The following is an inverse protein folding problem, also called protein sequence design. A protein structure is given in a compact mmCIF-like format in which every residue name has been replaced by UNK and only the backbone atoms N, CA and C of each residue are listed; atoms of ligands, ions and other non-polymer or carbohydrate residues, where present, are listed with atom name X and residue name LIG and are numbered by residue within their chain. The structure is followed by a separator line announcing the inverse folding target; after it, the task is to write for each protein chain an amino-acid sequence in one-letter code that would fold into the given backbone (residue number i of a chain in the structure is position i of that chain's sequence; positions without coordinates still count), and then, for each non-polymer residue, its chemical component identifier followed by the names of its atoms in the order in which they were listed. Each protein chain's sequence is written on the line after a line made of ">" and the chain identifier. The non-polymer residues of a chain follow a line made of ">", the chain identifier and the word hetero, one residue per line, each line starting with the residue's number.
data_IF_185451028820
#
_entry.id   IF_185451028820
#
_cell.length_a   1.000
_cell.length_b   1.000
_cell.length_c   1.000
_cell.angle_alpha   90.00
_cell.angle_beta   90.00
_cell.angle_gamma   90.00
#
_symmetry.space_group_name_H-M   'P 1'
#
loop_
_entity.id
_entity.type
_entity.pdbx_description
1 polymer ?
#
# COMPACT_ATOMS: atom_id res chain seq x y z
N UNK A 1 -20.16 31.09 82.51
CA UNK A 1 -21.72 30.99 81.59
C UNK A 1 -20.64 31.66 80.55
N UNK A 2 -19.96 32.76 80.91
CA UNK A 2 -19.35 33.19 79.26
C UNK A 2 -18.41 32.62 78.71
N UNK A 3 -17.52 32.12 80.26
CA UNK A 3 -16.46 30.70 79.42
C UNK A 3 -16.71 30.45 78.77
N UNK A 4 -17.60 29.02 78.86
CA UNK A 4 -18.11 27.80 78.28
C UNK A 4 -18.81 28.54 76.31
N UNK A 5 -19.42 29.46 76.82
CA UNK A 5 -20.08 30.08 75.80
C UNK A 5 -19.03 30.48 74.64
N UNK A 6 -17.55 30.94 75.09
CA UNK A 6 -16.89 31.55 74.33
C UNK A 6 -16.02 29.78 73.88
N UNK A 7 -15.83 29.22 74.46
CA UNK A 7 -15.33 28.18 74.09
C UNK A 7 -15.38 27.42 72.87
N UNK A 8 -16.92 27.24 73.19
CA UNK A 8 -17.88 26.37 72.57
C UNK A 8 -18.17 27.56 70.87
N UNK A 9 -17.73 29.02 70.92
CA UNK A 9 -17.86 29.78 69.60
C UNK A 9 -16.53 29.71 68.99
N UNK A 10 -15.62 29.63 69.64
CA UNK A 10 -14.82 29.15 69.37
C UNK A 10 -14.10 27.87 68.48
N UNK A 11 -14.57 27.11 69.57
CA UNK A 11 -14.91 25.33 68.10
C UNK A 11 -16.18 25.78 66.98
N UNK A 12 -16.51 26.21 67.04
CA UNK A 12 -17.38 26.61 66.05
C UNK A 12 -16.61 27.16 64.92
N UNK A 13 -16.29 28.22 65.26
CA UNK A 13 -15.23 29.22 64.63
C UNK A 13 -14.14 27.78 63.92
N UNK A 14 -13.46 27.53 64.51
CA UNK A 14 -12.32 26.37 63.47
C UNK A 14 -12.94 25.55 62.98
N UNK A 15 -14.31 24.65 63.01
CA UNK A 15 -14.84 23.96 62.60
C UNK A 15 -15.74 24.92 60.96
N UNK A 16 -15.72 25.60 61.13
CA UNK A 16 -16.46 26.56 59.72
C UNK A 16 -15.59 26.94 59.12
N UNK A 17 -14.08 27.59 59.66
CA UNK A 17 -12.75 27.27 58.98
C UNK A 17 -12.21 26.51 58.04
N UNK A 18 -12.20 25.23 59.06
CA UNK A 18 -11.78 24.07 58.17
C UNK A 18 -12.59 23.64 57.13
N UNK A 19 -14.06 23.50 57.69
CA UNK A 19 -15.32 23.15 56.62
C UNK A 19 -14.96 24.31 55.47
N UNK A 20 -14.75 25.33 55.59
CA UNK A 20 -14.72 26.24 54.15
C UNK A 20 -13.27 26.03 53.38
N UNK A 21 -12.01 26.10 54.39
CA UNK A 21 -10.96 25.29 53.70
C UNK A 21 -11.05 24.22 52.94
N UNK A 22 -11.87 23.35 53.92
CA UNK A 22 -11.87 22.12 52.79
C UNK A 22 -13.14 21.84 51.77
N UNK A 23 -13.63 23.09 52.08
CA UNK A 23 -14.94 22.77 50.44
C UNK A 23 -14.10 23.50 49.55
N UNK A 24 -13.02 24.60 49.71
CA UNK A 24 -12.40 25.17 48.76
C UNK A 24 -11.18 24.43 48.23
N UNK A 25 -10.28 23.91 48.89
CA UNK A 25 -9.24 22.95 48.41
C UNK A 25 -9.62 21.99 47.87
N UNK A 26 -11.06 20.97 48.22
CA UNK A 26 -11.20 20.16 47.51
C UNK A 26 -11.24 20.11 45.95
N UNK A 27 -12.47 20.90 45.76
CA UNK A 27 -12.34 21.33 44.20
C UNK A 27 -11.09 21.91 43.33
N UNK A 28 -10.29 22.75 44.33
CA UNK A 28 -8.97 22.86 43.76
C UNK A 28 -7.96 21.46 43.72
N UNK A 29 -8.09 20.71 43.95
CA UNK A 29 -7.20 19.53 44.38
C UNK A 29 -8.10 18.35 43.06
N UNK A 30 -9.27 18.58 43.00
CA UNK A 30 -10.18 17.55 42.54
C UNK A 30 -10.56 18.22 41.12
N UNK A 31 -10.64 19.46 40.62
CA UNK A 31 -11.04 19.93 39.18
C UNK A 31 -9.08 19.71 38.68
N UNK A 32 -8.16 19.32 39.28
CA UNK A 32 -7.14 18.56 38.94
C UNK A 32 -6.66 16.85 38.42
N UNK A 33 -8.02 16.73 38.65
CA UNK A 33 -7.71 15.04 38.65
C UNK A 33 -8.72 14.66 37.41
N UNK A 34 -8.45 14.63 36.37
CA UNK A 34 -8.88 13.77 35.52
C UNK A 34 -9.28 14.93 34.02
N UNK A 35 -8.67 16.34 34.26
CA UNK A 35 -8.59 17.14 32.62
C UNK A 35 -7.31 16.93 32.36
N UNK A 36 -6.79 16.44 31.71
CA UNK A 36 -5.59 16.48 30.87
C UNK A 36 -5.56 17.89 30.28
N UNK A 37 -4.83 18.81 31.20
CA UNK A 37 -4.76 20.45 30.72
C UNK A 37 -3.23 20.18 30.03
N UNK A 38 -2.54 19.07 29.52
CA UNK A 38 -1.71 19.44 28.48
C UNK A 38 -2.22 19.79 27.32
N UNK A 39 -3.05 19.22 27.43
CA UNK A 39 -4.06 19.23 25.77
C UNK A 39 -4.59 20.71 25.88
N UNK A 40 -4.74 21.80 26.30
CA UNK A 40 -5.34 23.16 26.69
C UNK A 40 -4.03 24.09 26.43
N UNK A 41 -2.65 23.47 26.36
CA UNK A 41 -1.50 24.83 26.70
C UNK A 41 -0.86 24.36 25.83
N UNK A 42 -0.48 22.71 25.40
CA UNK A 42 -0.07 22.55 24.11
C UNK A 42 -0.80 21.96 23.54
N UNK A 43 -1.92 22.84 22.71
CA UNK A 43 -2.45 23.01 21.37
C UNK A 43 -2.01 23.77 20.62
N UNK A 44 -0.66 23.25 20.14
CA UNK A 44 0.04 23.50 18.44
C UNK A 44 -0.69 23.00 17.89
N UNK A 45 -1.92 23.72 16.87
CA UNK A 45 -2.17 23.46 16.11
C UNK A 45 -1.11 23.39 14.28
N UNK A 46 -1.12 22.12 14.31
CA UNK A 46 -0.93 21.97 12.84
C UNK A 46 -1.80 21.00 12.24
N UNK A 47 -2.33 21.26 11.08
CA UNK A 47 -3.05 19.80 9.91
C UNK A 47 -2.43 19.72 8.93
N UNK A 48 -1.75 18.50 8.58
CA UNK A 48 -1.57 17.69 7.56
C UNK A 48 -3.05 17.76 6.65
N UNK A 49 -2.95 18.71 5.42
CA UNK A 49 -3.92 19.11 4.76
C UNK A 49 -4.04 18.24 3.35
N UNK A 50 -3.00 17.12 2.81
CA UNK A 50 -3.06 16.70 1.72
C UNK A 50 -1.56 15.97 1.94
N UNK A 51 -1.58 14.64 1.60
CA UNK A 51 -0.17 13.63 1.08
C UNK A 51 -0.71 13.21 0.02
N UNK A 52 0.17 12.87 -0.61
CA UNK A 52 0.24 11.87 -2.27
C UNK A 52 1.61 10.84 -2.15
N UNK A 53 1.65 9.67 -2.24
CA UNK A 53 2.48 9.17 -2.31
C UNK A 53 3.08 8.76 -3.65
N UNK A 54 4.08 8.46 -4.53
CA UNK A 54 4.08 8.36 -5.39
C UNK A 54 3.82 9.95 -6.44
N UNK A 55 4.90 10.71 -6.50
CA UNK A 55 4.11 12.05 -7.60
C UNK A 55 4.42 11.03 -9.33
N UNK A 56 3.51 10.99 -9.61
CA UNK A 56 2.97 9.85 -10.35
C UNK A 56 3.84 9.77 -11.48
N UNK A 57 4.68 8.95 -11.40
CA UNK A 57 5.46 8.77 -12.68
C UNK A 57 4.38 7.76 -13.54
N UNK A 58 4.22 8.53 -14.98
CA UNK A 58 3.15 7.92 -15.69
C UNK A 58 3.85 6.70 -16.38
N UNK A 59 3.03 5.11 -15.87
CA UNK A 59 3.31 4.11 -16.82
C UNK A 59 3.78 4.58 -18.16
N UNK A 60 4.71 4.07 -18.60
CA UNK A 60 5.09 3.91 -19.78
C UNK A 60 4.30 2.92 -20.96
N UNK A 61 3.58 3.37 -21.67
CA UNK A 61 2.73 2.66 -22.39
C UNK A 61 3.48 0.82 -23.06
N UNK A 62 3.05 0.13 -22.57
CA UNK A 62 3.76 -1.56 -23.08
C UNK A 62 2.58 -1.87 -23.68
N UNK A 63 3.05 -2.77 -24.74
CA UNK A 63 2.42 -3.15 -25.97
C UNK A 63 1.75 -4.72 -25.69
N UNK A 64 0.33 -4.69 -25.22
CA UNK A 64 -0.47 -5.66 -24.32
C UNK A 64 -0.32 -6.78 -26.24
N UNK A 65 0.16 -8.03 -25.84
CA UNK A 65 -0.14 -8.74 -26.95
C UNK A 65 -1.98 -9.31 -27.35
N UNK A 66 -1.97 -9.59 -28.86
CA UNK A 66 -3.38 -9.75 -29.00
C UNK A 66 -3.47 -11.29 -28.86
N UNK A 67 -4.61 -11.73 -28.41
CA UNK A 67 -5.85 -12.59 -28.05
C UNK A 67 -5.83 -13.19 -29.43
N UNK A 68 -5.09 -15.00 -29.84
CA UNK A 68 -5.46 -15.63 -30.79
C UNK A 68 -7.24 -15.65 -30.80
N UNK A 69 -7.34 -16.44 -32.29
CA UNK A 69 -9.00 -17.05 -32.30
C UNK A 69 -9.28 -17.69 -31.55
N UNK A 70 -10.77 -17.99 -31.40
CA UNK A 70 -11.23 -18.74 -30.56
C UNK A 70 -10.83 -20.71 -31.15
N UNK A 71 -10.59 -21.61 -30.48
CA UNK A 71 -10.43 -22.87 -30.65
C UNK A 71 -11.30 -23.86 -31.50
N UNK A 72 -11.48 -23.85 -32.86
CA UNK A 72 -12.60 -24.93 -33.68
C UNK A 72 -12.44 -26.43 -33.41
N UNK A 73 -12.92 -27.49 -33.93
CA UNK A 73 -14.93 -27.10 -33.59
C UNK A 73 -14.73 -26.63 -31.44
N UNK A 74 -16.04 -26.00 -31.29
CA UNK A 74 -16.10 -25.41 -30.08
C UNK A 74 -17.75 -25.60 -29.64
N UNK A 75 -18.50 -25.81 -28.68
CA UNK A 75 -19.33 -25.96 -27.89
C UNK A 75 -19.36 -24.37 -27.21
N UNK A 76 -21.03 -23.90 -27.56
CA UNK A 76 -21.16 -22.11 -26.89
C UNK A 76 -21.37 -22.73 -25.37
N UNK A 77 -20.68 -21.79 -24.47
CA UNK A 77 -21.03 -22.05 -22.97
C UNK A 77 -22.03 -20.24 -22.82
N UNK A 78 -23.27 -20.46 -21.97
CA UNK A 78 -23.95 -19.04 -21.65
C UNK A 78 -24.49 -19.19 -20.55
N UNK A 79 -25.14 -18.11 -19.98
CA UNK A 79 -25.95 -18.24 -18.61
C UNK A 79 -27.11 -19.61 -18.89
N UNK A 80 -28.16 -19.97 -20.28
CA UNK A 80 -28.45 -20.57 -20.12
C UNK A 80 -28.34 -22.29 -20.51
N UNK A 81 -26.58 -22.36 -20.47
CA UNK A 81 -25.93 -23.52 -21.24
C UNK A 81 -24.63 -23.70 -20.64
N UNK A 82 -24.52 -23.68 -19.23
CA UNK A 82 -23.37 -23.75 -18.35
C UNK A 82 -22.92 -25.10 -18.73
N UNK A 83 -21.42 -25.57 -18.43
CA UNK A 83 -20.77 -26.80 -18.49
C UNK A 83 -20.78 -27.12 -16.95
N UNK A 84 -21.65 -28.23 -17.05
CA UNK A 84 -22.13 -29.09 -15.53
C UNK A 84 -21.97 -30.43 -16.15
N UNK A 85 -21.27 -31.15 -17.14
CA UNK A 85 -21.04 -32.01 -17.39
C UNK A 85 -19.65 -32.44 -17.99
N UNK A 86 -18.44 -33.31 -17.92
CA UNK A 86 -17.15 -33.45 -18.22
C UNK A 86 -17.64 -33.22 -20.22
N UNK A 87 -16.62 -32.70 -20.37
CA UNK A 87 -16.54 -32.91 -22.46
C UNK A 87 -15.40 -32.68 -22.70
N UNK A 88 -14.50 -33.73 -23.38
CA UNK A 88 -13.67 -33.21 -24.33
C UNK A 88 -13.59 -31.85 -25.66
N UNK A 89 -14.63 -31.37 -25.70
CA UNK A 89 -15.23 -30.10 -26.40
C UNK A 89 -14.54 -28.62 -26.38
N UNK A 90 -14.03 -28.12 -26.62
CA UNK A 90 -13.34 -26.85 -26.72
C UNK A 90 -14.74 -25.55 -26.65
N UNK A 91 -14.73 -25.24 -25.22
CA UNK A 91 -15.87 -24.45 -24.92
C UNK A 91 -15.33 -22.55 -25.52
N UNK A 92 -17.03 -22.23 -25.71
CA UNK A 92 -16.72 -20.48 -26.67
C UNK A 92 -17.68 -20.10 -25.63
N UNK A 93 -17.35 -18.64 -24.79
CA UNK A 93 -18.17 -17.89 -24.19
C UNK A 93 -18.34 -16.73 -25.53
N UNK A 94 -19.41 -16.45 -25.72
CA UNK A 94 -19.89 -15.49 -26.80
C UNK A 94 -19.30 -14.05 -26.26
N UNK A 95 -19.96 -13.11 -27.07
CA UNK A 95 -19.51 -11.66 -26.82
C UNK A 95 -20.45 -11.48 -25.70
N UNK A 96 -20.77 -10.52 -24.64
CA UNK A 96 -21.26 -10.14 -23.56
C UNK A 96 -21.81 -11.76 -22.79
N UNK A 97 -21.54 -12.45 -22.85
CA UNK A 97 -22.06 -13.98 -22.67
C UNK A 97 -21.39 -14.04 -21.10
N UNK A 98 -22.35 -14.67 -20.07
CA UNK A 98 -21.78 -15.35 -19.24
C UNK A 98 -21.85 -16.73 -18.95
N UNK A 99 -21.01 -17.52 -18.55
CA UNK A 99 -20.55 -18.80 -18.68
C UNK A 99 -20.21 -19.48 -17.46
N UNK A 100 -20.28 -20.27 -16.59
CA UNK A 100 -19.79 -21.26 -15.52
C UNK A 100 -19.34 -22.60 -15.97
N UNK A 101 -18.33 -23.06 -15.93
CA UNK A 101 -17.66 -24.15 -15.92
C UNK A 101 -17.43 -24.95 -14.71
N UNK A 102 -17.92 -26.11 -14.40
CA UNK A 102 -17.80 -26.94 -13.17
C UNK A 102 -17.38 -28.42 -13.29
N UNK A 103 -16.85 -28.97 -14.48
CA UNK A 103 -16.23 -30.08 -14.82
C UNK A 103 -15.57 -29.66 -15.72
N UNK A 104 -14.98 -30.82 -16.46
CA UNK A 104 -13.38 -30.89 -17.39
C UNK A 104 -13.98 -30.40 -18.78
N UNK A 105 -12.72 -30.21 -19.14
CA UNK A 105 -13.06 -29.38 -20.56
C UNK A 105 -11.89 -29.71 -21.42
N UNK A 106 -12.19 -29.08 -22.86
CA UNK A 106 -11.28 -28.83 -23.68
C UNK A 106 -9.93 -27.41 -23.60
N UNK A 107 -10.14 -26.85 -24.95
CA UNK A 107 -9.54 -25.54 -24.66
C UNK A 107 -10.95 -24.35 -24.36
N UNK A 108 -10.60 -23.14 -23.75
CA UNK A 108 -11.41 -22.27 -23.28
C UNK A 108 -11.11 -21.15 -23.85
N UNK A 109 -12.02 -20.25 -24.75
CA UNK A 109 -12.04 -18.79 -25.69
C UNK A 109 -13.52 -18.15 -24.94
N UNK A 110 -12.71 -16.89 -23.93
CA UNK A 110 -13.98 -16.14 -23.79
C UNK A 110 -13.88 -14.90 -25.07
N UNK A 111 -14.91 -14.38 -25.18
CA UNK A 111 -15.07 -13.48 -26.46
C UNK A 111 -15.09 -12.21 -25.35
N UNK A 112 -15.21 -10.27 -25.95
CA UNK A 112 -15.16 -9.47 -25.99
C UNK A 112 -16.42 -9.34 -24.94
N UNK A 113 -16.19 -8.64 -23.26
CA UNK A 113 -17.54 -7.97 -22.96
C UNK A 113 -17.72 -9.70 -22.09
N UNK A 114 -17.47 -10.79 -22.57
CA UNK A 114 -17.69 -12.20 -21.67
C UNK A 114 -17.50 -12.29 -20.39
N UNK A 115 -17.99 -12.42 -19.46
CA UNK A 115 -17.90 -12.94 -18.44
C UNK A 115 -17.73 -14.84 -17.76
N UNK A 116 -16.58 -15.02 -17.54
CA UNK A 116 -15.96 -16.75 -17.67
C UNK A 116 -15.94 -16.71 -15.73
N UNK A 117 -16.82 -17.51 -15.36
CA UNK A 117 -16.45 -18.29 -13.87
C UNK A 117 -15.93 -20.08 -14.21
N UNK A 118 -14.88 -19.98 -13.44
CA UNK A 118 -14.50 -22.06 -13.83
C UNK A 118 -14.02 -21.97 -11.68
N UNK A 119 -14.78 -23.17 -11.52
CA UNK A 119 -14.72 -23.39 -9.99
C UNK A 119 -14.67 -25.21 -10.50
N UNK A 120 -13.03 -25.29 -9.60
CA UNK A 120 -12.68 -27.18 -9.43
C UNK A 120 -12.81 -27.77 -10.86
N UNK A 121 -12.72 -27.21 -11.94
CA UNK A 121 -12.94 -27.95 -13.51
C UNK A 121 -11.16 -27.92 -13.66
N UNK A 122 -10.81 -29.00 -14.15
CA UNK A 122 -9.91 -29.07 -15.27
C UNK A 122 -9.86 -28.48 -16.69
N UNK A 123 -9.00 -27.34 -17.28
CA UNK A 123 -9.12 -27.18 -18.36
C UNK A 123 -7.98 -27.77 -19.34
N UNK A 124 -8.00 -28.76 -19.92
CA UNK A 124 -7.34 -29.57 -20.70
C UNK A 124 -6.14 -29.41 -21.47
N UNK A 125 -6.75 -28.04 -22.06
CA UNK A 125 -6.36 -27.14 -23.40
C UNK A 125 -5.66 -25.65 -22.65
N UNK A 126 -5.49 -24.86 -23.45
CA UNK A 126 -5.11 -23.64 -23.53
C UNK A 126 -6.63 -22.92 -22.93
N UNK A 127 -6.59 -21.35 -22.34
CA UNK A 127 -7.31 -20.84 -21.63
C UNK A 127 -7.01 -19.17 -22.18
N UNK A 128 -7.71 -18.97 -23.02
CA UNK A 128 -7.38 -17.57 -23.92
C UNK A 128 -8.98 -16.65 -22.74
N UNK A 129 -8.63 -15.65 -22.26
CA UNK A 129 -9.59 -14.04 -22.33
C UNK A 129 -9.62 -12.88 -23.16
N UNK A 130 -10.21 -12.39 -24.04
CA UNK A 130 -10.08 -11.52 -25.20
C UNK A 130 -10.79 -10.20 -24.99
N UNK A 131 -10.33 -9.21 -24.98
CA UNK A 131 -11.42 -8.01 -24.00
C UNK A 131 -12.41 -8.22 -23.26
N UNK A 132 -12.59 -9.34 -22.22
CA UNK A 132 -13.41 -9.92 -21.57
C UNK A 132 -13.62 -9.45 -20.44
N UNK A 133 -15.04 -8.91 -19.62
CA UNK A 133 -15.53 -8.52 -18.53
C UNK A 133 -14.98 -8.88 -17.42
N UNK A 134 -14.90 -10.49 -17.40
CA UNK A 134 -13.81 -10.83 -15.96
C UNK A 134 -13.66 -12.64 -16.72
N UNK A 135 -12.59 -13.19 -16.14
CA UNK A 135 -11.98 -14.12 -16.00
C UNK A 135 -11.98 -14.51 -14.45
N UNK A 136 -12.46 -15.84 -13.68
CA UNK A 136 -12.24 -15.90 -12.60
C UNK A 136 -12.48 -17.34 -12.63
N UNK A 137 -11.25 -17.85 -12.04
CA UNK A 137 -10.94 -19.10 -11.69
C UNK A 137 -10.35 -19.24 -9.94
N UNK A 138 -11.19 -20.76 -9.69
CA UNK A 138 -11.13 -20.84 -8.14
C UNK A 138 -10.92 -22.51 -8.01
N UNK A 139 -9.99 -23.20 -7.91
CA UNK A 139 -9.42 -24.31 -7.49
C UNK A 139 -9.46 -25.02 -8.79
N UNK A 140 -9.06 -24.41 -10.02
CA UNK A 140 -8.95 -24.88 -11.40
C UNK A 140 -7.67 -25.20 -11.72
N UNK A 141 -7.63 -26.12 -12.58
CA UNK A 141 -6.52 -27.10 -13.70
C UNK A 141 -6.48 -26.28 -14.81
N UNK A 142 -5.50 -25.78 -15.08
CA UNK A 142 -5.02 -25.33 -16.80
C UNK A 142 -3.95 -26.01 -17.00
N UNK A 143 -3.81 -26.83 -18.04
CA UNK A 143 -3.13 -27.55 -18.75
C UNK A 143 -2.25 -27.08 -19.52
N UNK A 144 -2.76 -25.95 -20.15
CA UNK A 144 -2.67 -25.38 -21.57
C UNK A 144 -1.79 -24.28 -21.00
N UNK A 145 -1.79 -22.76 -22.38
CA UNK A 145 -0.99 -21.78 -21.85
C UNK A 145 -2.62 -20.80 -21.24
N UNK A 146 -2.30 -20.21 -20.21
CA UNK A 146 -3.43 -19.34 -20.00
C UNK A 146 -2.83 -17.46 -20.38
N UNK A 147 -3.88 -17.00 -21.07
CA UNK A 147 -3.50 -15.70 -21.61
C UNK A 147 -4.95 -14.92 -21.62
N UNK A 148 -4.54 -13.75 -21.03
CA UNK A 148 -5.59 -12.72 -20.76
C UNK A 148 -4.65 -11.67 -21.44
N UNK A 149 -5.62 -11.09 -22.45
CA UNK A 149 -5.56 -10.03 -23.31
C UNK A 149 -6.88 -8.97 -23.16
N UNK A 150 -6.58 -7.55 -22.33
CA UNK A 150 -7.00 -6.64 -22.24
C UNK A 150 -8.71 -7.09 -21.43
N UNK A 151 -8.41 -8.04 -20.23
CA UNK A 151 -9.74 -8.70 -19.10
C UNK A 151 -9.81 -7.23 -18.31
N UNK A 152 -10.72 -7.10 -18.21
CA UNK A 152 -11.31 -5.88 -17.11
C UNK A 152 -10.52 -6.79 -15.68
N UNK A 153 -11.07 -7.92 -15.54
CA UNK A 153 -11.07 -8.50 -14.11
C UNK A 153 -10.60 -9.88 -14.34
N UNK A 154 -9.13 -10.10 -13.85
CA UNK A 154 -8.77 -11.49 -13.73
C UNK A 154 -8.82 -11.89 -12.04
N UNK A 155 -9.10 -12.97 -11.85
CA UNK A 155 -9.18 -13.30 -10.47
C UNK A 155 -9.37 -14.67 -10.46
N UNK A 156 -7.62 -15.52 -10.14
CA UNK A 156 -7.69 -16.34 -9.78
C UNK A 156 -6.92 -17.32 -8.56
N UNK A 157 -7.46 -17.73 -7.42
CA UNK A 157 -7.39 -18.12 -6.28
C UNK A 157 -7.44 -19.98 -6.36
N UNK A 158 -6.45 -20.51 -5.79
CA UNK A 158 -6.38 -22.00 -5.44
C UNK A 158 -6.39 -22.71 -6.79
N UNK A 159 -5.32 -22.36 -7.57
CA UNK A 159 -5.49 -22.64 -8.70
C UNK A 159 -3.94 -23.79 -9.02
N UNK A 160 -3.71 -24.45 -10.15
CA UNK A 160 -2.54 -24.87 -10.56
C UNK A 160 -2.33 -24.60 -12.23
N UNK A 161 -1.48 -23.63 -12.90
CA UNK A 161 -1.83 -22.71 -14.20
C UNK A 161 0.26 -23.78 -14.65
N UNK A 162 -0.18 -24.29 -15.77
CA UNK A 162 0.89 -25.06 -16.08
C UNK A 162 0.96 -25.06 -17.38
N UNK A 163 2.20 -24.63 -18.21
CA UNK A 163 2.65 -25.41 -18.87
C UNK A 163 3.70 -26.67 -19.61
N UNK A 164 4.26 -27.28 -17.92
CA UNK A 164 5.22 -27.91 -18.18
C UNK A 164 6.39 -28.06 -19.41
N UNK A 165 6.93 -26.78 -19.12
CA UNK A 165 8.16 -25.84 -19.87
C UNK A 165 7.90 -26.43 -21.23
N UNK A 166 6.80 -25.98 -22.18
CA UNK A 166 6.68 -25.60 -23.29
C UNK A 166 7.02 -24.02 -23.50
N UNK A 167 8.55 -24.33 -24.17
CA UNK A 167 8.60 -23.11 -25.01
C UNK A 167 8.24 -22.21 -25.93
N UNK A 168 7.81 -23.25 -26.34
CA UNK A 168 6.95 -22.20 -27.61
C UNK A 168 5.50 -20.47 -27.19
N UNK A 169 5.55 -20.67 -25.90
CA UNK A 169 5.31 -19.58 -25.46
C UNK A 169 6.36 -18.64 -24.98
N UNK A 170 6.34 -17.71 -25.98
CA UNK A 170 7.69 -16.78 -25.36
C UNK A 170 6.99 -15.12 -25.39
N UNK A 171 6.88 -14.95 -24.35
CA UNK A 171 6.49 -13.39 -24.31
C UNK A 171 8.06 -12.14 -24.50
N UNK A 172 8.18 -12.23 -22.93
CA UNK A 172 9.53 -11.75 -23.10
C UNK A 172 10.59 -12.85 -23.26
N UNK A 173 10.51 -14.00 -22.25
CA UNK A 173 11.29 -15.29 -22.01
C UNK A 173 9.80 -16.36 -21.78
N UNK A 174 10.89 -17.25 -22.70
CA UNK A 174 9.54 -18.93 -23.42
C UNK A 174 9.79 -19.92 -21.98
N UNK A 175 8.74 -20.24 -21.76
CA UNK A 175 8.41 -20.99 -21.40
C UNK A 175 6.89 -20.41 -19.99
N UNK A 176 6.40 -19.49 -20.32
CA UNK A 176 5.30 -18.89 -19.94
C UNK A 176 4.28 -19.78 -19.76
N UNK A 177 3.78 -19.72 -18.32
CA UNK A 177 2.35 -20.44 -18.27
C UNK A 177 1.01 -19.52 -18.39
N UNK A 178 1.53 -18.89 -17.91
CA UNK A 178 0.60 -17.08 -17.95
C UNK A 178 1.27 -16.08 -18.66
N UNK A 179 0.23 -15.33 -19.38
CA UNK A 179 0.35 -13.68 -19.31
C UNK A 179 -1.08 -12.90 -19.25
N UNK A 180 -0.89 -12.29 -18.72
CA UNK A 180 -2.06 -11.04 -18.84
C UNK A 180 -1.52 -9.48 -18.83
N UNK A 181 -2.42 -9.19 -19.48
CA UNK A 181 -2.16 -7.71 -19.95
C UNK A 181 -3.30 -6.89 -20.28
N UNK A 182 -3.24 -5.58 -20.26
CA UNK A 182 -3.78 -4.50 -20.35
C UNK A 182 -4.45 -3.84 -18.71
N UNK A 183 -5.01 -2.91 -19.14
CA UNK A 183 -5.15 -1.48 -17.98
C UNK A 183 -6.73 -2.82 -17.27
N UNK A 184 -6.36 -4.08 -16.81
CA UNK A 184 -7.85 -4.41 -15.91
C UNK A 184 -6.97 -4.50 -14.38
N UNK A 185 -7.49 -5.50 -13.64
CA UNK A 185 -7.36 -5.46 -12.37
C UNK A 185 -6.67 -7.12 -12.66
N UNK A 186 -5.73 -7.36 -12.27
CA UNK A 186 -5.07 -8.65 -11.92
C UNK A 186 -4.77 -9.44 -10.16
N UNK A 187 -5.51 -10.39 -9.78
CA UNK A 187 -5.31 -11.02 -8.79
C UNK A 187 -5.05 -12.37 -9.02
N UNK A 188 -3.93 -12.77 -7.99
CA UNK A 188 -3.24 -14.30 -8.29
C UNK A 188 -3.21 -14.93 -6.90
N UNK A 189 -3.99 -15.97 -6.13
CA UNK A 189 -3.78 -16.08 -4.91
C UNK A 189 -3.83 -17.40 -4.57
N UNK A 190 -2.41 -17.88 -3.59
CA UNK A 190 -2.54 -19.12 -3.79
C UNK A 190 -2.25 -20.75 -4.59
N UNK A 191 -1.84 -19.84 -5.70
CA UNK A 191 -1.89 -20.64 -7.02
C UNK A 191 0.04 -21.14 -7.25
N UNK A 192 -0.56 -22.62 -7.76
CA UNK A 192 0.81 -23.01 -8.52
C UNK A 192 1.10 -22.72 -9.61
N UNK A 193 2.17 -22.22 -10.19
CA UNK A 193 2.31 -22.05 -11.73
C UNK A 193 3.93 -22.97 -11.87
N UNK A 194 3.50 -23.64 -12.95
CA UNK A 194 4.92 -24.10 -13.50
C UNK A 194 5.19 -23.71 -14.82
N UNK A 195 5.94 -22.76 -14.61
CA UNK A 195 6.24 -21.78 -15.80
C UNK A 195 6.35 -20.21 -15.33
N UNK A 196 6.51 -19.39 -16.34
CA UNK A 196 6.79 -18.02 -16.09
C UNK A 196 5.27 -17.60 -15.57
N UNK A 197 5.07 -16.15 -14.89
CA UNK A 197 4.03 -15.49 -14.83
C UNK A 197 4.47 -14.15 -15.60
N UNK A 198 3.71 -13.54 -16.53
CA UNK A 198 3.46 -12.03 -17.00
C UNK A 198 2.53 -11.55 -16.86
N UNK A 199 2.63 -10.52 -16.20
CA UNK A 199 1.61 -9.13 -15.74
C UNK A 199 1.95 -8.14 -16.41
N UNK A 200 1.20 -7.56 -17.57
CA UNK A 200 2.08 -6.53 -18.38
C UNK A 200 0.84 -5.36 -17.94
N UNK A 201 1.00 -4.15 -17.76
CA UNK A 201 0.56 -3.04 -17.56
C UNK A 201 -1.26 -2.59 -17.02
N UNK A 202 -0.92 -4.06 -15.68
CA UNK A 202 -2.22 -3.86 -15.01
C UNK A 202 -2.58 -2.79 -14.14
N UNK A 203 -4.00 -2.26 -14.19
CA UNK A 203 -3.81 -0.78 -13.27
C UNK A 203 -3.60 -1.53 -11.58
N UNK A 204 -4.55 -2.41 -11.27
CA UNK A 204 -3.86 -3.37 -9.86
C UNK A 204 -3.59 -4.54 -10.22
N UNK A 205 -2.28 -5.01 -9.46
CA UNK A 205 -1.76 -5.92 -9.91
C UNK A 205 -1.69 -6.68 -8.12
N UNK A 206 -2.46 -7.99 -7.85
CA UNK A 206 -2.02 -8.45 -6.36
C UNK A 206 -1.80 -10.26 -6.30
N UNK A 207 -0.87 -10.14 -5.97
CA UNK A 207 0.09 -11.83 -6.58
C UNK A 207 0.33 -12.38 -5.01
N UNK A 208 -0.02 -12.97 -4.43
CA UNK A 208 0.37 -13.41 -2.88
C UNK A 208 0.37 -14.95 -2.97
N UNK A 209 0.93 -15.93 -2.13
CA UNK A 209 0.78 -16.53 -2.00
C UNK A 209 1.16 -17.84 -2.77
N UNK A 210 1.26 -17.79 -3.77
CA UNK A 210 1.69 -18.24 -4.88
C UNK A 210 2.99 -19.08 -4.87
N UNK A 211 3.67 -20.19 -5.33
CA UNK A 211 4.34 -20.88 -5.82
C UNK A 211 4.51 -20.98 -7.56
N UNK A 212 5.52 -20.23 -7.81
CA UNK A 212 6.01 -20.10 -9.23
C UNK A 212 7.13 -20.80 -9.43
N UNK A 213 7.23 -21.14 -10.62
CA UNK A 213 8.85 -22.10 -10.56
C UNK A 213 10.09 -21.22 -11.70
N UNK A 214 9.03 -20.44 -12.26
CA UNK A 214 10.10 -19.84 -13.77
C UNK A 214 9.83 -18.35 -13.00
N UNK A 215 10.39 -17.29 -13.87
CA UNK A 215 10.17 -15.82 -13.54
C UNK A 215 8.36 -15.51 -13.18
N UNK A 216 8.89 -14.53 -12.32
CA UNK A 216 7.29 -13.45 -11.95
C UNK A 216 7.89 -12.38 -12.62
N UNK A 217 7.19 -11.56 -13.57
CA UNK A 217 7.20 -10.32 -14.15
C UNK A 217 5.77 -9.69 -13.56
N UNK A 218 5.67 -8.26 -13.45
CA UNK A 218 4.41 -7.91 -12.68
C UNK A 218 4.88 -6.07 -12.96
N UNK A 219 4.26 -5.66 -13.88
CA UNK A 219 3.68 -4.05 -14.15
C UNK A 219 2.46 -3.73 -13.88
N UNK A 220 2.29 -2.90 -13.22
CA UNK A 220 1.20 -2.21 -12.36
C UNK A 220 0.92 -0.82 -12.54
N UNK A 221 0.50 -0.33 -13.77
CA UNK A 221 0.31 1.27 -13.78
C UNK A 221 0.37 2.16 -12.87
N UNK A 222 -0.72 1.45 -11.52
CA UNK A 222 -1.00 2.15 -10.54
C UNK A 222 -0.63 1.73 -9.60
N UNK A 223 -1.19 0.34 -8.82
CA UNK A 223 -1.12 -0.18 -7.72
C UNK A 223 -0.62 -1.80 -8.04
N UNK A 224 0.23 -2.26 -7.52
CA UNK A 224 1.21 -3.93 -7.50
C UNK A 224 1.37 -3.89 -6.02
N UNK A 225 0.87 -5.64 -5.36
CA UNK A 225 1.45 -5.85 -4.39
C UNK A 225 1.80 -7.31 -4.62
N UNK A 226 2.97 -7.42 -4.19
CA UNK A 226 3.36 -9.26 -4.60
C UNK A 226 4.04 -9.44 -2.92
N UNK A 227 3.29 -10.28 -2.64
CA UNK A 227 3.18 -10.60 -1.26
C UNK A 227 3.56 -12.07 -0.56
N UNK A 228 4.31 -12.59 -0.04
CA UNK A 228 3.99 -13.99 0.24
C UNK A 228 4.16 -15.27 -0.52
N UNK A 229 5.14 -14.80 -1.54
CA UNK A 229 5.31 -15.89 -2.90
C UNK A 229 6.62 -16.19 -2.82
N UNK A 230 6.62 -17.62 -3.18
CA UNK A 230 7.69 -18.55 -3.81
C UNK A 230 7.99 -18.63 -5.44
N UNK A 231 9.64 -17.83 -5.51
CA UNK A 231 9.51 -17.78 -6.91
C UNK A 231 10.88 -18.43 -7.07
N UNK A 232 11.23 -19.09 -8.22
CA UNK A 232 12.04 -20.30 -8.38
C UNK A 232 13.12 -19.47 -9.32
N UNK A 233 12.52 -18.28 -10.03
CA UNK A 233 13.85 -17.77 -11.04
C UNK A 233 13.59 -16.20 -10.55
N UNK A 234 13.28 -15.29 -11.84
CA UNK A 234 13.88 -14.08 -11.80
C UNK A 234 12.45 -13.07 -11.08
N UNK A 235 12.70 -12.15 -9.73
CA UNK A 235 11.35 -11.68 -9.75
C UNK A 235 11.59 -10.04 -10.56
N UNK A 236 11.15 -9.80 -11.51
CA UNK A 236 11.12 -8.67 -12.61
C UNK A 236 10.14 -7.61 -12.18
N UNK A 237 10.28 -6.66 -12.03
CA UNK A 237 9.67 -5.16 -11.78
C UNK A 237 10.10 -3.85 -11.92
N UNK A 238 9.37 -3.88 -13.06
CA UNK A 238 9.65 -2.88 -14.11
C UNK A 238 7.88 -2.41 -14.42
N UNK A 239 7.94 -0.36 -14.67
CA UNK A 239 7.17 0.44 -15.08
C UNK A 239 6.06 0.19 -13.97
N UNK A 240 6.77 0.28 -12.84
CA UNK A 240 5.19 0.16 -11.81
C UNK A 240 4.55 1.38 -11.38
N UNK A 241 3.51 1.72 -11.13
CA UNK A 241 3.28 3.18 -10.34
C UNK A 241 3.46 2.97 -9.25
N UNK A 242 2.85 2.19 -8.45
CA UNK A 242 3.30 1.87 -6.98
C UNK A 242 3.35 0.34 -6.51
N UNK A 243 4.82 -0.32 -6.66
CA UNK A 243 4.82 -1.54 -6.06
C UNK A 243 5.15 -1.59 -4.26
N UNK A 244 4.79 -2.69 -3.50
CA UNK A 244 4.87 -3.19 -2.42
C UNK A 244 5.47 -4.75 -2.56
N UNK A 245 6.31 -4.85 -2.05
CA UNK A 245 7.01 -6.46 -2.21
C UNK A 245 7.53 -6.80 -0.71
N UNK A 246 6.80 -7.76 -0.64
CA UNK A 246 7.21 -8.39 1.05
C UNK A 246 7.16 -10.16 1.26
N UNK A 247 8.05 -10.64 1.78
CA UNK A 247 8.02 -11.87 2.57
C UNK A 247 7.74 -13.29 1.44
N UNK A 248 8.68 -12.20 0.16
CA UNK A 248 8.47 -13.14 -0.54
C UNK A 248 10.25 -14.41 -0.75
N UNK A 249 10.20 -15.53 -1.21
CA UNK A 249 11.65 -15.95 -1.31
C UNK A 249 11.64 -16.47 -2.76
N UNK A 250 12.75 -15.59 -3.27
CA UNK A 250 13.01 -15.50 -5.01
C UNK A 250 14.31 -16.16 -4.80
N UNK A 251 14.23 -17.72 -6.06
CA UNK A 251 15.48 -18.62 -5.78
C UNK A 251 16.08 -18.29 -7.24
N UNK A 252 16.72 -17.22 -7.70
CA UNK A 252 17.04 -16.23 -8.76
C UNK A 252 17.19 -14.94 -7.89
N UNK A 253 17.59 -13.85 -9.21
CA UNK A 253 17.26 -12.28 -9.17
C UNK A 253 15.97 -11.41 -8.88
N UNK A 254 16.42 -10.36 -8.06
CA UNK A 254 15.29 -9.49 -8.17
C UNK A 254 15.90 -8.12 -9.12
N UNK A 255 14.72 -7.81 -9.87
CA UNK A 255 15.04 -6.20 -10.77
C UNK A 255 14.00 -5.63 -10.24
N UNK A 256 14.66 -4.31 -10.11
CA UNK A 256 13.96 -2.86 -10.11
C UNK A 256 13.79 -1.92 -11.20
N UNK A 257 13.23 -2.50 -12.33
CA UNK A 257 12.98 -1.45 -13.30
C UNK A 257 12.40 0.12 -12.86
N UNK A 258 11.79 0.90 -13.82
CA UNK A 258 11.31 2.64 -13.65
C UNK A 258 10.44 2.44 -12.95
N UNK A 259 10.24 2.03 -11.42
CA UNK A 259 9.57 1.85 -10.93
C UNK A 259 9.04 3.62 -9.54
N UNK A 260 7.44 4.04 -10.56
CA UNK A 260 7.44 5.48 -9.77
C UNK A 260 7.78 5.74 -8.16
N UNK A 261 7.19 4.65 -7.72
CA UNK A 261 7.29 4.35 -6.13
C UNK A 261 7.66 2.75 -5.72
N UNK A 262 8.32 2.50 -4.81
CA UNK A 262 8.28 1.56 -3.95
C UNK A 262 8.52 0.93 -2.96
N UNK A 263 8.62 -0.10 -2.38
CA UNK A 263 8.31 -0.68 -0.63
C UNK A 263 8.68 -2.17 -0.94
N UNK A 264 9.54 -2.24 0.39
CA UNK A 264 9.91 -3.76 0.02
C UNK A 264 10.50 -4.29 1.57
N UNK A 265 9.91 -5.26 1.83
CA UNK A 265 10.57 -5.85 3.37
C UNK A 265 10.35 -7.48 3.04
N UNK A 266 11.23 -8.43 4.25
CA UNK A 266 11.39 -9.01 4.45
C UNK A 266 11.58 -10.50 3.17
N UNK A 267 12.06 -10.04 1.92
CA UNK A 267 12.30 -10.70 1.26
C UNK A 267 13.45 -11.62 1.08
N UNK A 268 13.63 -12.76 0.87
CA UNK A 268 14.47 -13.67 0.37
C UNK A 268 15.49 -13.53 -0.51
N UNK A 269 16.26 -13.45 -1.27
CA UNK A 269 17.00 -13.49 -2.62
C UNK A 269 18.10 -14.25 -2.59
N UNK A 270 18.29 -15.89 -2.84
CA UNK A 270 19.84 -16.10 -3.53
C UNK A 270 20.51 -15.28 -4.67
N UNK A 271 19.95 -14.67 -5.09
CA UNK A 271 20.67 -14.10 -6.60
C UNK A 271 21.11 -13.10 -6.07
N UNK A 272 21.42 -11.99 -7.46
CA UNK A 272 21.47 -10.66 -7.03
C UNK A 272 20.14 -9.76 -7.59
N UNK A 273 20.46 -8.45 -6.31
CA UNK A 273 19.34 -7.46 -6.59
C UNK A 273 19.92 -6.15 -7.75
N UNK A 274 19.45 -5.61 -8.28
CA UNK A 274 19.65 -4.80 -9.72
C UNK A 274 18.48 -3.78 -9.28
N UNK A 275 18.95 -2.52 -9.67
CA UNK A 275 18.22 -1.15 -9.98
C UNK A 275 17.69 -0.57 -8.65
N UNK A 276 16.91 -0.06 -8.95
CA UNK A 276 16.33 0.95 -7.29
C UNK A 276 14.89 0.65 -7.14
N UNK A 277 14.67 0.51 -6.07
CA UNK A 277 12.95 0.30 -5.32
C UNK A 277 13.45 2.13 -4.46
N UNK A 278 12.68 2.53 -5.19
CA UNK A 278 12.81 4.44 -4.02
C UNK A 278 11.56 4.65 -3.72
N UNK A 279 11.05 5.16 -2.65
CA UNK A 279 10.12 5.34 -2.05
C UNK A 279 10.54 6.97 -1.68
N UNK A 280 9.28 7.74 -2.59
CA UNK A 280 8.71 9.10 -2.40
C UNK A 280 7.79 9.12 -1.83
N UNK A 281 7.41 10.95 -1.23
CA UNK A 281 6.20 11.58 -0.45
C UNK A 281 6.45 12.86 -0.76
N UNK A 282 5.26 13.63 -1.58
CA UNK A 282 4.67 14.95 -0.80
C UNK A 282 4.20 14.93 -0.07
N UNK A 283 3.77 16.37 1.35
CA UNK A 283 2.89 16.45 2.11
C UNK A 283 2.63 17.55 2.75
N UNK A 284 1.56 18.33 2.51
CA UNK A 284 1.03 19.70 2.34
C UNK A 284 0.89 19.78 4.30
N UNK A 285 1.58 20.50 4.80
CA UNK A 285 1.77 21.21 6.64
C UNK A 285 1.34 22.32 6.72
N UNK A 286 0.20 22.10 7.54
CA UNK A 286 -0.71 24.09 7.67
C UNK A 286 -0.02 24.32 9.03
N UNK A 287 0.65 25.12 9.16
CA UNK A 287 0.52 25.69 10.63
C UNK A 287 -0.97 26.67 10.73
N UNK A 288 -1.58 25.98 11.92
CA UNK A 288 -2.91 26.37 12.05
C UNK A 288 -2.45 27.41 13.99
N UNK A 289 -1.37 26.88 14.32
CA UNK A 289 -1.13 27.68 15.72
C UNK A 289 -0.60 28.97 15.54
N UNK A 290 -0.59 29.15 17.24
CA UNK A 290 -0.34 30.78 16.79
C UNK A 290 1.18 31.39 17.09
N UNK A 291 2.43 30.43 17.28
CA UNK A 291 3.50 30.43 16.93
C UNK A 291 4.32 29.64 15.70
N UNK A 292 5.98 29.90 15.16
CA UNK A 292 6.44 29.55 13.96
C UNK A 292 6.34 27.60 14.50
N UNK A 293 6.69 27.08 13.87
CA UNK A 293 7.19 25.37 14.40
C UNK A 293 8.24 24.71 13.57
N UNK A 294 9.00 24.46 13.94
CA UNK A 294 10.45 23.71 13.34
C UNK A 294 9.93 22.54 13.03
N UNK A 295 10.04 21.85 11.72
CA UNK A 295 10.16 20.33 11.81
C UNK A 295 11.68 20.04 11.96
N UNK A 296 12.37 19.33 12.60
CA UNK A 296 13.77 19.04 13.30
C UNK A 296 14.32 17.26 12.70
N UNK A 297 13.06 16.55 12.58
CA UNK A 297 13.17 14.70 12.31
C UNK A 297 12.21 14.20 11.49
N UNK A 298 12.05 13.61 10.52
CA UNK A 298 11.41 12.68 9.31
C UNK A 298 12.28 11.24 9.98
N UNK A 299 10.84 10.09 10.49
CA UNK A 299 11.12 8.65 10.41
C UNK A 299 10.65 8.05 8.97
N UNK A 300 10.59 6.94 8.70
CA UNK A 300 10.54 6.31 8.11
C UNK A 300 10.47 5.14 8.56
N UNK A 301 9.40 4.13 9.33
CA UNK A 301 9.56 3.23 10.05
C UNK A 301 10.45 3.03 11.23
N UNK A 302 10.85 4.51 11.84
CA UNK A 302 11.39 4.44 13.29
C UNK A 302 13.19 4.47 12.36
N UNK A 303 13.44 5.19 11.21
CA UNK A 303 14.72 4.96 10.90
C UNK A 303 14.85 6.66 10.83
N UNK A 304 15.47 7.58 10.96
CA UNK A 304 15.82 8.88 10.61
C UNK A 304 15.99 8.96 9.44
N UNK A 305 14.96 9.50 8.55
CA UNK A 305 15.33 10.01 7.19
C UNK A 305 16.42 11.26 6.77
N UNK A 306 17.88 10.32 6.31
CA UNK A 306 18.77 11.51 5.79
C UNK A 306 19.20 11.92 4.66
N UNK A 307 18.62 12.74 4.18
CA UNK A 307 18.48 13.44 3.26
C UNK A 307 16.80 12.97 2.06
N UNK A 308 16.83 13.75 0.72
CA UNK A 308 16.16 13.26 -0.22
C UNK A 308 15.00 14.31 -0.18
N UNK A 309 15.36 14.85 0.52
CA UNK A 309 14.54 15.95 1.25
C UNK A 309 14.01 17.46 0.51
N UNK A 310 13.26 18.25 0.34
CA UNK A 310 12.65 19.21 -0.84
C UNK A 310 11.80 19.67 0.00
N UNK A 311 11.71 21.50 0.11
CA UNK A 311 10.44 21.66 0.58
C UNK A 311 9.94 23.42 0.19
N UNK A 312 9.08 23.94 0.28
CA UNK A 312 8.93 25.12 0.01
C UNK A 312 7.88 25.75 0.99
N UNK A 313 7.60 26.91 0.70
CA UNK A 313 6.33 27.64 1.47
C UNK A 313 5.69 27.80 0.03
N UNK A 314 3.88 27.85 0.23
CA UNK A 314 3.32 27.72 -0.56
C UNK A 314 2.56 28.81 -0.78
N UNK A 315 3.09 29.65 -0.09
CA UNK A 315 2.51 31.53 -0.04
C UNK A 315 3.72 31.86 -1.43
N UNK A 316 4.92 31.34 -1.09
CA UNK A 316 5.94 31.62 -2.19
C UNK A 316 6.81 32.32 -1.91
N UNK A 317 6.60 32.63 -0.41
CA UNK A 317 8.11 33.32 1.13
C UNK A 317 8.70 32.37 0.51
N UNK A 318 10.26 33.12 1.34
CA UNK A 318 11.44 33.00 1.21
C UNK A 318 11.50 31.90 2.89
N UNK A 319 12.00 30.65 2.46
CA UNK A 319 11.74 29.27 3.55
C UNK A 319 13.14 29.46 4.44
N UNK A 320 12.98 28.98 5.46
CA UNK A 320 14.06 29.38 6.27
C UNK A 320 14.79 27.82 6.94
N UNK A 321 16.06 27.49 6.23
CA UNK A 321 16.58 26.38 6.47
C UNK A 321 17.80 26.47 7.07
N UNK A 322 17.65 25.66 8.53
CA UNK A 322 18.21 26.04 9.37
C UNK A 322 18.18 27.52 9.75
N UNK A 323 19.76 28.10 9.53
CA UNK A 323 20.47 29.70 9.86
C UNK A 323 20.09 30.21 8.50
N UNK A 324 19.70 29.62 7.60
CA UNK A 324 19.95 30.30 5.95
C UNK A 324 18.28 30.65 5.43
N UNK A 325 17.78 31.71 4.30
CA UNK A 325 16.78 32.16 4.01
C UNK A 325 16.85 31.61 2.94
N UNK A 326 16.24 30.73 1.90
CA UNK A 326 16.23 30.01 0.43
C UNK A 326 14.81 30.44 0.36
N UNK A 327 15.10 30.05 -0.67
CA UNK A 327 13.59 29.39 -1.97
C UNK A 327 13.85 28.08 -2.10
N UNK A 328 14.48 27.23 -1.35
CA UNK A 328 14.68 25.61 -1.82
C UNK A 328 15.61 25.03 -1.03
N UNK A 329 14.99 23.78 -0.16
CA UNK A 329 15.81 24.00 1.04
C UNK A 329 16.04 22.10 1.22
N UNK A 330 16.85 21.88 1.56
CA UNK A 330 16.92 20.21 1.82
C UNK A 330 17.83 19.45 2.91
N UNK A 331 17.80 20.81 3.72
CA UNK A 331 18.51 20.33 5.19
C UNK A 331 17.06 20.99 5.85
N UNK A 332 17.41 20.18 7.16
CA UNK A 332 16.80 20.13 8.49
C UNK A 332 17.35 20.98 9.45
N UNK A 333 16.67 22.07 10.62
CA UNK A 333 15.59 22.49 10.41
C UNK A 333 14.32 22.89 9.84
N UNK A 334 13.27 22.94 9.28
CA UNK A 334 12.44 23.97 8.59
C UNK A 334 11.68 24.49 9.13
N UNK A 335 11.33 25.58 9.21
CA UNK A 335 10.49 26.96 9.79
C UNK A 335 9.07 26.72 9.11
N UNK A 336 7.67 26.68 9.43
CA UNK A 336 7.13 27.14 8.99
C UNK A 336 6.13 28.14 9.58
N UNK A 337 6.25 29.42 9.06
CA UNK A 337 5.33 30.36 10.16
C UNK A 337 3.81 30.29 10.29
N UNK A 338 2.99 30.73 11.22
CA UNK A 338 1.99 31.24 11.17
C UNK A 338 1.14 31.33 10.59
N UNK A 339 0.06 30.43 10.46
CA UNK A 339 -1.12 30.55 8.82
C UNK A 339 -0.53 30.31 7.80
N UNK A 340 1.26 29.76 7.37
CA UNK A 340 1.48 29.19 6.45
C UNK A 340 1.64 27.72 6.49
N UNK A 341 1.60 27.52 5.25
CA UNK A 341 1.51 25.85 4.47
C UNK A 341 3.11 25.63 3.89
N UNK A 342 3.71 24.69 4.11
CA UNK A 342 4.69 24.03 3.69
C UNK A 342 4.38 22.91 3.28
N UNK A 343 4.90 22.78 1.48
CA UNK A 343 5.16 21.57 1.17
C UNK A 343 6.28 20.60 0.73
N UNK A 344 5.98 19.87 1.61
CA UNK A 344 7.43 18.97 1.76
C UNK A 344 7.53 17.75 0.98
N UNK A 345 8.94 17.63 0.10
CA UNK A 345 8.60 16.35 -0.66
C UNK A 345 9.98 15.58 0.05
N UNK A 346 10.05 14.49 -0.07
CA UNK A 346 10.80 13.72 0.19
C UNK A 346 10.98 12.42 -0.86
N UNK A 347 12.05 11.43 -0.79
CA UNK A 347 12.28 10.41 -1.16
C UNK A 347 13.48 9.84 -0.83
N UNK A 348 13.60 8.49 -0.59
CA UNK A 348 14.66 7.47 0.25
C UNK A 348 14.89 6.34 -1.12
N UNK A 349 15.64 5.32 -0.42
CA UNK A 349 15.85 4.45 -0.95
C UNK A 349 15.26 2.95 0.31
N UNK A 350 14.21 2.03 0.20
CA UNK A 350 13.66 1.12 1.27
C UNK A 350 15.36 0.35 1.70
N UNK A 351 15.54 0.51 3.03
CA UNK A 351 16.66 -0.65 3.72
C UNK A 351 16.16 -1.89 2.61
N UNK A 352 17.20 -2.77 2.61
CA UNK A 352 16.90 -4.28 1.77
C UNK A 352 16.60 -5.24 2.68
N UNK A 353 16.55 -4.97 3.89
CA UNK A 353 16.40 -6.08 4.98
C UNK A 353 15.72 -6.15 6.35
N UNK A 354 14.99 -5.10 6.47
CA UNK A 354 15.03 -5.34 7.78
C UNK A 354 13.32 -4.43 8.53
N UNK A 355 12.42 -4.50 7.85
CA UNK A 355 11.17 -3.74 7.84
C UNK A 355 9.89 -4.76 7.80
N UNK A 356 9.41 -5.02 8.47
CA UNK A 356 7.81 -5.47 8.30
C UNK A 356 6.93 -4.74 7.49
N UNK A 357 6.59 -5.31 6.81
CA UNK A 357 5.71 -4.41 5.84
C UNK A 357 4.18 -4.86 6.45
N UNK A 358 3.04 -3.99 6.03
CA UNK A 358 3.51 -2.69 5.46
C UNK A 358 4.08 -1.69 6.27
N UNK A 359 4.72 -0.50 5.68
CA UNK A 359 5.06 0.42 6.69
C UNK A 359 4.02 0.87 7.03
N UNK A 360 3.94 1.38 8.10
CA UNK A 360 2.97 1.59 8.86
C UNK A 360 2.68 3.11 8.80
N UNK A 361 3.95 4.04 8.99
CA UNK A 361 3.57 5.31 8.87
C UNK A 361 5.04 6.06 8.70
N UNK A 362 4.88 6.95 8.20
CA UNK A 362 6.05 8.34 8.20
C UNK A 362 5.59 9.24 9.67
N UNK A 363 6.73 9.69 10.19
CA UNK A 363 6.25 10.51 11.48
C UNK A 363 7.11 11.52 11.63
N UNK A 364 6.78 13.06 11.67
CA UNK A 364 7.36 13.99 11.87
C UNK A 364 7.08 14.11 13.20
N UNK A 365 8.59 15.15 13.60
CA UNK A 365 8.76 15.57 14.32
C UNK A 365 8.83 17.17 14.36
N UNK A 366 8.20 17.88 15.46
CA UNK A 366 8.11 19.25 15.16
C UNK A 366 8.35 19.68 16.81
N UNK A 367 8.94 20.93 16.33
CA UNK A 367 9.71 21.42 18.10
C UNK A 367 9.22 23.12 17.50
N UNK A 368 8.94 23.76 19.03
CA UNK A 368 8.11 24.99 19.10
C UNK A 368 8.75 26.12 20.51
N UNK A 369 8.29 26.77 21.01
CA UNK A 369 8.56 27.24 22.32
C UNK A 369 9.37 26.63 22.97
N UNK A 370 8.86 24.92 23.48
CA UNK A 370 9.70 24.20 24.43
C UNK A 370 10.57 23.24 23.66
N UNK A 371 11.13 22.59 24.17
CA UNK A 371 12.41 21.70 23.64
C UNK A 371 11.33 20.73 23.67
N UNK A 372 10.17 20.21 24.04
CA UNK A 372 9.01 19.45 24.13
C UNK A 372 8.39 18.88 22.41
N UNK A 373 8.43 17.63 22.80
CA UNK A 373 8.54 17.17 20.73
C UNK A 373 6.92 17.38 20.46
N UNK A 374 6.27 17.84 19.27
CA UNK A 374 4.88 17.77 18.67
C UNK A 374 5.00 16.79 17.27
N UNK A 375 4.38 15.53 17.45
CA UNK A 375 4.57 13.87 16.67
C UNK A 375 3.10 14.57 16.04
N UNK A 376 3.90 14.30 14.46
CA UNK A 376 2.94 14.24 13.10
C UNK A 376 3.05 12.56 12.76
N UNK A 377 1.97 12.32 13.11
CA UNK A 377 1.97 10.75 11.82
C UNK A 377 0.84 10.41 10.99
N UNK A 378 1.46 9.66 9.79
CA UNK A 378 0.63 9.60 8.44
C UNK A 378 0.80 8.14 8.41
N UNK A 379 -0.09 7.99 8.78
CA UNK A 379 -0.34 6.26 8.63
C UNK A 379 -0.32 6.38 6.78
N UNK A 380 0.47 4.78 6.65
CA UNK A 380 -0.28 4.72 5.12
C UNK A 380 -1.47 3.66 4.98
N UNK A 381 -2.17 4.06 4.47
CA UNK A 381 -3.38 2.97 4.41
C UNK A 381 -3.77 2.53 2.67
N UNK A 382 -4.41 1.39 2.29
CA UNK A 382 -4.53 1.11 1.10
C UNK A 382 -5.89 2.00 0.25
N UNK A 383 -5.16 2.85 -0.36
CA UNK A 383 -5.76 3.87 -1.92
C UNK A 383 -5.43 4.71 -1.39
N UNK A 384 -4.32 5.38 -0.65
CA UNK A 384 -3.58 6.55 -0.56
C UNK A 384 -4.02 8.28 -0.22
N UNK A 385 -5.09 7.92 0.52
CA UNK A 385 -5.63 9.08 0.94
C UNK A 385 -5.53 9.12 2.47
N UNK A 386 -4.82 10.40 2.89
CA UNK A 386 -4.92 10.48 4.15
C UNK A 386 -6.12 10.67 4.45
N UNK A 387 -6.50 9.40 5.73
CA UNK A 387 -7.60 9.88 6.38
C UNK A 387 -7.39 9.27 7.84
N UNK A 388 -6.75 10.86 8.85
CA UNK A 388 -7.20 10.69 10.05
C UNK A 388 -6.09 11.79 10.88
N UNK A 389 -6.80 12.67 11.71
CA UNK A 389 -5.82 13.65 12.51
C UNK A 389 -4.75 13.70 13.01
N UNK A 390 -4.10 14.62 12.96
CA UNK A 390 -2.43 14.24 13.88
C UNK A 390 -3.06 13.68 15.11
N UNK A 391 -2.01 12.86 15.68
CA UNK A 391 -1.94 12.21 17.41
C UNK A 391 -1.13 12.79 17.97
N UNK A 392 -1.80 13.49 19.37
CA UNK A 392 -0.22 14.07 20.03
C UNK A 392 -0.59 12.37 20.93
N UNK A 393 0.90 11.85 20.70
CA UNK A 393 1.42 10.79 21.76
C UNK A 393 2.53 11.07 22.59
N UNK A 394 2.04 10.86 23.75
CA UNK A 394 3.16 11.15 24.81
C UNK A 394 4.44 10.09 24.47
N UNK A 395 5.28 10.59 24.20
CA UNK A 395 6.64 9.66 23.81
C UNK A 395 6.84 8.90 24.70
N UNK A 396 6.72 7.78 24.48
CA UNK A 396 7.32 6.62 24.79
C UNK A 396 8.75 6.35 23.33
N UNK A 397 9.70 6.72 23.85
CA UNK A 397 10.99 6.97 22.84
C UNK A 397 11.01 6.04 22.32
N UNK A 398 11.35 6.09 20.82
CA UNK A 398 12.32 5.22 19.79
C UNK A 398 12.79 6.46 18.77
N UNK A 399 14.22 6.22 18.76
CA UNK A 399 15.27 5.14 19.10
C UNK A 399 15.80 6.18 20.28
N UNK A 400 15.75 5.62 21.41
CA UNK A 400 17.21 6.18 22.76
C UNK A 400 18.28 5.29 22.16
N UNK A 401 19.07 5.68 22.52
CA UNK A 401 20.73 5.36 22.65
C UNK A 401 20.59 5.43 23.61
#
# INVERSE_FOLDING_TARGET
>A
MSTIVAELLMVLIVIIMSATAFIWAVPVFQSTTSGDNSNLAFQEHFQTITGSFASFVASIPETVQSSPGPFTPYQTCSASSPVTSPTSANIFVPVNEVCSITESVGSVYASPGGNLTVVGATINGDLYGDNSLAVNLSNVHVVGWTHMSNVQNVVIVGSFLNTSGNMSHCTDACGSAMYEGGRGLFTMVNTIVTGQVESEVSHYATVTGNTISGRLEVESADFGQIANNHIGGVLDLDQNGVIVISGNTVSGNLLYGTNGWCSTGFNTISGSTSGSCVGNLSVDILNTGDIPVKLVTIYVSNAPLAGGLSWSLLSGKQVQCGNVLASTCTILPIIIPVGEMARITMGWTPPSTTYPLPWNYIYFTFVSRYLNFVDGYLYFTYGLGVQVPSRLENRVCPPCI
#
